data_IF_044317722943
#
_entry.id   IF_044317722943
#
_cell.length_a   1.000
_cell.length_b   1.000
_cell.length_c   1.000
_cell.angle_alpha   90.00
_cell.angle_beta   90.00
_cell.angle_gamma   90.00
#
_symmetry.space_group_name_H-M   'P 1'
#
loop_
_entity.id
_entity.type
_entity.pdbx_description
1 polymer ?
#
# COMPACT_ATOMS: atom_id res chain seq x y z
N UNK A 1 6.87 -11.57 -16.83
CA UNK A 1 7.10 -10.53 -15.72
C UNK A 1 6.98 -10.67 -14.67
N UNK A 2 5.44 -10.30 -14.28
CA UNK A 2 4.51 -10.26 -13.06
C UNK A 2 4.54 -11.73 -12.26
N UNK A 3 4.79 -12.82 -12.67
CA UNK A 3 5.05 -14.67 -12.59
C UNK A 3 6.48 -14.35 -11.25
N UNK A 4 6.94 -14.01 -12.01
CA UNK A 4 8.94 -14.11 -11.13
C UNK A 4 8.56 -13.45 -10.28
N UNK A 5 8.20 -12.33 -10.26
CA UNK A 5 8.36 -10.97 -9.24
C UNK A 5 7.73 -11.71 -7.66
N UNK A 6 6.10 -12.34 -8.26
CA UNK A 6 5.29 -12.90 -7.13
C UNK A 6 5.84 -13.99 -6.70
N UNK A 7 6.34 -14.84 -7.30
CA UNK A 7 6.87 -15.78 -6.58
C UNK A 7 8.27 -15.46 -5.94
N UNK A 8 9.09 -14.29 -6.34
CA UNK A 8 10.18 -13.79 -5.72
C UNK A 8 9.68 -13.15 -4.01
N UNK A 9 8.62 -12.52 -4.01
CA UNK A 9 7.89 -12.21 -2.47
C UNK A 9 6.92 -13.04 -2.50
N UNK A 10 6.43 -14.02 -2.85
CA UNK A 10 6.10 -15.29 -1.68
C UNK A 10 7.01 -15.73 -0.64
N UNK A 11 8.34 -16.48 -1.65
CA UNK A 11 9.09 -17.07 -0.95
C UNK A 11 9.93 -16.42 0.19
N UNK A 12 9.82 -14.79 -0.46
CA UNK A 12 10.51 -13.98 0.89
C UNK A 12 9.75 -14.16 2.00
N UNK A 13 8.30 -13.95 1.90
CA UNK A 13 7.36 -13.77 2.93
C UNK A 13 7.41 -14.97 3.52
N UNK A 14 7.41 -16.01 3.13
CA UNK A 14 7.36 -17.27 3.58
C UNK A 14 8.54 -17.77 4.51
N UNK A 15 9.61 -17.14 4.01
CA UNK A 15 11.16 -17.28 5.01
C UNK A 15 10.84 -16.62 5.58
N UNK A 16 10.63 -14.94 5.70
CA UNK A 16 10.67 -13.99 7.27
C UNK A 16 9.17 -14.73 7.86
N UNK A 17 8.12 -15.19 7.55
CA UNK A 17 7.17 -16.09 8.74
C UNK A 17 7.38 -17.39 9.64
N UNK A 18 8.55 -18.23 8.49
CA UNK A 18 9.10 -19.38 9.13
C UNK A 18 10.06 -18.92 10.30
N UNK A 19 11.00 -18.11 9.63
CA UNK A 19 11.81 -17.73 10.84
C UNK A 19 11.49 -16.80 12.03
N UNK A 20 10.41 -16.06 12.16
CA UNK A 20 9.21 -15.74 12.92
C UNK A 20 9.10 -16.98 14.25
N UNK A 21 8.35 -17.56 13.34
CA UNK A 21 7.89 -19.13 14.51
C UNK A 21 9.06 -19.92 14.82
N UNK A 22 10.22 -19.93 14.08
CA UNK A 22 10.88 -20.79 14.84
C UNK A 22 11.76 -19.72 15.86
N UNK A 23 11.75 -18.41 16.12
CA UNK A 23 12.66 -17.71 16.57
C UNK A 23 11.75 -17.51 18.00
N UNK A 24 10.44 -16.94 17.86
CA UNK A 24 9.52 -16.64 19.39
C UNK A 24 8.84 -17.79 19.84
N UNK A 25 9.01 -19.03 19.03
CA UNK A 25 8.27 -20.08 19.59
C UNK A 25 6.77 -20.34 19.96
N UNK A 26 6.08 -21.20 19.18
CA UNK A 26 4.55 -20.87 19.04
C UNK A 26 3.35 -19.81 19.92
N UNK A 27 3.65 -20.70 20.98
CA UNK A 27 2.89 -19.37 21.83
C UNK A 27 3.05 -18.33 22.27
N UNK A 28 4.38 -17.32 21.66
CA UNK A 28 4.29 -16.27 21.67
C UNK A 28 4.10 -15.51 20.24
N UNK A 29 4.20 -16.10 19.41
CA UNK A 29 3.37 -15.70 18.07
C UNK A 29 2.28 -15.34 18.14
N UNK A 30 1.39 -16.15 18.94
CA UNK A 30 -0.28 -16.07 18.71
C UNK A 30 -0.66 -14.81 19.40
N UNK A 31 -0.13 -14.56 20.26
CA UNK A 31 -0.42 -12.99 21.39
C UNK A 31 0.09 -12.29 20.68
N UNK A 32 1.32 -12.15 20.29
CA UNK A 32 1.91 -10.74 19.26
C UNK A 32 1.04 -10.49 17.96
N UNK A 33 0.61 -9.43 18.04
CA UNK A 33 0.10 -8.73 16.36
C UNK A 33 1.48 -8.71 15.49
N UNK A 34 2.24 -8.14 15.71
CA UNK A 34 3.66 -7.91 14.76
C UNK A 34 4.87 -8.85 14.93
N UNK A 35 4.00 -9.99 15.04
CA UNK A 35 5.69 -11.29 15.46
C UNK A 35 7.03 -10.60 14.60
N UNK A 36 7.34 -10.26 12.81
CA UNK A 36 8.41 -10.04 12.89
C UNK A 36 9.20 -8.61 12.89
N UNK A 37 8.44 -8.30 13.96
CA UNK A 37 8.72 -6.62 14.60
C UNK A 37 9.46 -6.77 15.43
N UNK A 38 8.78 -7.49 16.29
CA UNK A 38 9.32 -8.41 17.86
C UNK A 38 10.55 -9.41 17.68
N UNK A 39 10.64 -10.03 16.36
CA UNK A 39 11.68 -10.68 15.88
C UNK A 39 13.02 -9.58 16.11
N UNK A 40 12.76 -8.65 14.86
CA UNK A 40 13.95 -7.85 15.40
C UNK A 40 14.42 -7.46 16.10
N UNK A 41 13.41 -6.80 16.98
CA UNK A 41 13.91 -6.21 18.48
C UNK A 41 14.63 -7.49 19.46
N UNK A 42 13.94 -8.56 19.13
CA UNK A 42 14.45 -10.02 20.37
C UNK A 42 15.91 -10.52 20.10
N UNK A 43 16.45 -10.61 18.89
CA UNK A 43 17.61 -10.05 17.97
C UNK A 43 18.50 -9.08 18.88
N UNK A 44 18.48 -7.84 19.13
CA UNK A 44 18.84 -6.66 19.47
C UNK A 44 19.25 -6.64 20.46
N UNK A 45 19.20 -8.21 21.55
CA UNK A 45 19.49 -8.19 22.89
C UNK A 45 20.98 -8.22 23.21
N UNK A 46 21.99 -8.49 22.00
CA UNK A 46 23.43 -7.62 21.83
C UNK A 46 23.82 -6.21 20.94
N UNK A 47 24.33 -5.10 21.88
CA UNK A 47 24.30 -3.67 22.01
C UNK A 47 25.25 -3.26 20.58
N UNK A 48 25.37 -4.47 19.81
CA UNK A 48 25.69 -3.99 18.44
C UNK A 48 24.37 -3.83 17.39
N UNK A 49 23.47 -4.59 17.15
CA UNK A 49 22.30 -4.93 16.20
C UNK A 49 21.46 -2.89 16.55
N UNK A 50 21.51 -2.70 17.59
CA UNK A 50 20.50 -1.39 18.43
C UNK A 50 21.04 -0.22 16.92
N UNK A 51 22.52 -0.34 16.75
CA UNK A 51 22.66 1.23 16.09
C UNK A 51 22.61 0.84 14.31
N UNK A 52 22.37 -0.36 13.82
CA UNK A 52 21.57 -0.71 12.94
C UNK A 52 19.95 -0.59 12.56
N UNK A 53 19.36 -0.76 13.69
CA UNK A 53 17.90 -0.44 14.17
C UNK A 53 17.72 1.06 13.77
N UNK A 54 18.07 1.71 14.22
CA UNK A 54 18.39 3.63 14.01
C UNK A 54 18.30 3.68 12.56
N UNK A 55 19.54 3.18 11.30
CA UNK A 55 19.95 3.63 10.61
C UNK A 55 18.55 2.98 9.40
N UNK A 56 17.22 1.76 9.72
CA UNK A 56 16.87 1.04 9.06
C UNK A 56 15.63 2.14 9.38
N UNK A 57 15.00 2.73 10.14
CA UNK A 57 14.04 3.72 10.93
C UNK A 57 14.12 4.66 10.35
N UNK A 58 15.47 5.26 9.72
CA UNK A 58 15.64 6.37 8.42
C UNK A 58 15.47 6.47 7.26
N UNK A 59 15.80 5.15 7.08
CA UNK A 59 15.48 4.88 5.53
C UNK A 59 13.91 4.77 5.28
N UNK A 60 13.31 4.36 6.29
CA UNK A 60 12.01 4.03 6.02
C UNK A 60 11.30 5.12 6.35
N UNK A 61 11.49 6.31 7.06
CA UNK A 61 10.95 7.96 7.11
C UNK A 61 11.67 7.95 5.91
N UNK A 62 12.60 8.28 5.45
CA UNK A 62 12.86 9.03 3.86
C UNK A 62 12.14 8.46 2.69
N UNK A 63 11.80 7.23 3.04
CA UNK A 63 10.77 6.67 1.99
C UNK A 63 9.22 6.75 1.85
N UNK A 64 9.04 7.08 3.34
CA UNK A 64 7.29 7.37 3.81
C UNK A 64 7.31 8.77 3.09
N UNK A 65 8.14 9.71 3.64
CA UNK A 65 8.51 11.44 3.35
C UNK A 65 8.27 10.85 1.91
N UNK A 66 8.94 10.39 1.02
CA UNK A 66 8.72 10.26 -1.02
C UNK A 66 8.08 9.84 -1.41
N UNK A 67 6.98 8.81 -0.60
CA UNK A 67 5.45 8.39 -1.05
C UNK A 67 4.52 9.36 -0.96
N UNK A 68 4.48 10.17 0.29
CA UNK A 68 3.59 10.77 0.85
C UNK A 68 3.78 11.95 -0.15
N UNK A 69 5.07 12.48 -0.26
CA UNK A 69 5.27 13.81 -1.54
C UNK A 69 4.89 12.92 -2.77
N UNK A 70 5.49 12.36 -3.46
CA UNK A 70 4.52 11.34 -4.88
C UNK A 70 2.95 11.63 -4.27
N UNK A 71 2.38 10.61 -3.72
CA UNK A 71 1.14 10.52 -3.59
C UNK A 71 0.59 11.95 -3.59
N UNK A 72 0.61 13.10 -2.58
CA UNK A 72 -0.27 14.59 -2.59
C UNK A 72 0.27 15.41 -4.35
N UNK A 73 1.42 14.79 -4.94
CA UNK A 73 1.30 15.42 -6.45
C UNK A 73 0.28 14.67 -7.23
N UNK A 74 0.65 13.22 -7.27
CA UNK A 74 -0.55 12.55 -7.89
C UNK A 74 -1.78 12.97 -7.79
N UNK A 75 -2.45 13.14 -6.59
CA UNK A 75 -3.82 13.76 -6.02
C UNK A 75 -4.13 15.15 -6.76
N UNK A 76 -3.14 16.00 -6.28
CA UNK A 76 -2.92 17.42 -6.75
C UNK A 76 -3.39 17.04 -8.86
N UNK A 77 -2.26 16.30 -9.40
CA UNK A 77 -2.49 16.70 -11.12
C UNK A 77 -3.57 15.80 -11.47
N UNK A 78 -3.95 14.79 -10.51
CA UNK A 78 -5.54 13.71 -10.63
C UNK A 78 -6.78 15.38 -10.50
N UNK A 79 -7.01 15.71 -9.39
CA UNK A 79 -7.32 16.59 -9.23
C UNK A 79 -7.81 17.84 -10.23
N UNK A 80 -6.95 18.51 -10.74
CA UNK A 80 -6.44 19.12 -11.83
C UNK A 80 -7.22 18.50 -13.00
N UNK A 81 -7.11 17.24 -13.36
CA UNK A 81 -7.85 17.11 -14.56
C UNK A 81 -9.08 16.47 -14.35
N UNK A 82 -9.74 16.34 -13.33
CA UNK A 82 -11.07 16.46 -13.06
C UNK A 82 -11.76 17.46 -13.42
N UNK A 83 -10.98 18.79 -12.73
CA UNK A 83 -11.78 20.04 -12.34
C UNK A 83 -10.88 21.16 -13.35
N UNK A 84 -10.37 20.51 -14.38
CA UNK A 84 -9.67 21.53 -15.52
C UNK A 84 -9.26 22.70 -14.61
N UNK A 85 -8.68 22.48 -13.59
CA UNK A 85 -8.22 24.28 -12.81
C UNK A 85 -6.60 24.42 -13.80
N UNK A 86 -6.24 25.52 -13.43
CA UNK A 86 -4.97 26.22 -13.96
C UNK A 86 -3.90 26.39 -13.39
N UNK A 87 -4.47 26.82 -12.09
CA UNK A 87 -3.40 26.37 -10.99
C UNK A 87 -3.12 25.79 -9.60
N UNK A 88 -1.78 25.23 -10.44
CA UNK A 88 -1.60 24.10 -9.08
C UNK A 88 -0.61 24.43 -7.26
N UNK A 89 -0.70 25.75 -7.26
CA UNK A 89 -0.45 26.56 -6.52
C UNK A 89 -1.23 26.80 -5.07
N UNK A 90 -2.74 27.08 -5.57
CA UNK A 90 -4.40 27.29 -4.63
C UNK A 90 -4.55 25.87 -4.17
N UNK A 91 -4.71 24.99 -5.40
CA UNK A 91 -5.34 23.67 -4.82
C UNK A 91 -4.26 23.29 -3.65
N UNK A 92 -3.20 23.23 -3.89
CA UNK A 92 -2.01 22.58 -2.74
C UNK A 92 -2.55 22.94 -1.21
N UNK A 93 -2.72 24.02 -1.13
CA UNK A 93 -3.10 24.30 0.39
C UNK A 93 -4.60 23.85 0.85
N UNK A 94 -5.56 23.61 0.23
CA UNK A 94 -6.75 22.60 0.87
C UNK A 94 -6.30 21.44 0.64
N UNK A 95 -5.33 20.91 -0.48
CA UNK A 95 -5.53 18.79 -0.38
C UNK A 95 -4.34 19.04 1.04
N UNK A 96 -3.40 19.77 1.25
CA UNK A 96 -2.32 19.35 2.50
C UNK A 96 -3.11 19.67 3.40
N UNK A 97 -4.09 20.10 4.31
CA UNK A 97 -4.81 20.71 4.91
C UNK A 97 -6.18 19.42 5.30
N UNK A 98 -6.53 19.04 4.24
CA UNK A 98 -7.55 17.88 4.20
C UNK A 98 -6.56 16.63 4.59
N UNK A 99 -5.58 16.60 4.16
CA UNK A 99 -4.35 15.51 4.54
C UNK A 99 -4.02 15.38 5.47
N UNK A 100 -3.73 16.57 6.50
CA UNK A 100 -3.13 16.54 7.47
C UNK A 100 -4.21 16.48 8.55
N UNK A 101 -5.53 17.02 8.56
CA UNK A 101 -6.57 16.54 9.54
C UNK A 101 -7.64 15.65 9.26
N UNK A 102 -7.31 14.82 8.14
CA UNK A 102 -7.96 13.43 8.25
C UNK A 102 -6.34 12.70 8.68
N UNK A 103 -5.37 12.68 9.10
CA UNK A 103 -4.49 12.19 9.72
C UNK A 103 -4.54 12.27 11.09
N UNK A 104 -5.01 13.29 11.55
CA UNK A 104 -5.54 13.04 12.97
C UNK A 104 -6.88 12.87 13.23
N UNK A 105 -7.98 12.64 12.72
CA UNK A 105 -8.94 12.42 12.95
C UNK A 105 -9.53 10.71 12.83
N UNK A 106 -8.51 10.16 11.71
CA UNK A 106 -8.54 8.66 11.63
C UNK A 106 -7.59 8.07 12.57
N UNK A 107 -6.93 7.98 13.27
CA UNK A 107 -5.64 7.67 13.64
C UNK A 107 -5.30 7.79 15.32
N UNK A 108 -6.80 8.32 16.08
CA UNK A 108 -7.32 8.46 17.43
C UNK A 108 -6.42 7.42 18.36
N UNK A 109 -6.74 6.29 18.12
CA UNK A 109 -6.37 5.20 18.52
C UNK A 109 -5.79 3.70 18.17
N UNK A 110 -4.86 2.81 18.79
CA UNK A 110 -4.64 1.56 17.91
C UNK A 110 -5.96 0.63 18.18
N UNK A 111 -6.87 0.56 19.12
CA UNK A 111 -8.02 -0.37 18.74
C UNK A 111 -8.77 0.43 17.28
N UNK A 112 -8.58 1.33 17.19
CA UNK A 112 -9.53 1.70 16.37
C UNK A 112 -8.99 1.32 14.53
N UNK A 113 -7.56 1.75 14.55
CA UNK A 113 -7.03 0.85 14.06
C UNK A 113 -6.77 -0.59 13.28
N UNK A 114 -7.42 -0.93 14.42
CA UNK A 114 -7.07 -2.44 14.08
C UNK A 114 -8.83 -2.77 13.60
N UNK A 115 -9.27 -2.18 13.69
CA UNK A 115 -11.23 -3.07 13.36
C UNK A 115 -11.12 -2.17 11.57
N UNK A 116 -10.01 -0.82 11.47
CA UNK A 116 -9.92 -0.07 10.11
C UNK A 116 -9.09 -1.41 9.21
N UNK A 117 -8.19 -2.08 9.61
CA UNK A 117 -7.89 -3.18 8.89
C UNK A 117 -8.28 -4.21 8.59
N UNK A 118 -9.42 -4.40 9.19
CA UNK A 118 -10.51 -5.65 8.77
C UNK A 118 -11.16 -5.32 7.79
N UNK A 119 -11.62 -4.09 7.57
CA UNK A 119 -12.53 -2.58 6.75
C UNK A 119 -11.51 -2.84 5.40
N UNK A 120 -10.07 -2.22 5.65
CA UNK A 120 -9.28 -2.08 4.85
C UNK A 120 -9.34 -3.65 3.63
N UNK A 121 -8.71 -4.83 4.69
CA UNK A 121 -9.00 -5.51 3.89
C UNK A 121 -9.62 -6.10 2.74
N UNK A 122 -11.51 -6.11 2.83
CA UNK A 122 -12.50 -6.10 2.05
C UNK A 122 -12.16 -4.69 0.94
N UNK A 123 -11.67 -3.46 1.33
CA UNK A 123 -11.54 -2.51 0.55
C UNK A 123 -10.63 -3.11 -0.28
N UNK A 124 -9.51 -3.03 -0.30
CA UNK A 124 -8.27 -3.53 -0.91
C UNK A 124 -8.43 -5.16 -1.80
N UNK A 125 -9.76 -6.16 -1.17
CA UNK A 125 -9.96 -6.89 -2.05
C UNK A 125 -11.17 -6.75 -3.14
N UNK A 126 -11.54 -5.84 -2.82
CA UNK A 126 -12.50 -4.84 -3.60
C UNK A 126 -11.79 -4.29 -4.76
N UNK A 127 -10.80 -3.56 -5.03
CA UNK A 127 -10.77 -2.25 -5.63
C UNK A 127 -9.65 -3.69 -6.21
N UNK A 128 -8.81 -5.04 -5.93
CA UNK A 128 -8.18 -4.86 -6.05
C UNK A 128 -8.22 -6.42 -7.22
N UNK A 129 -9.94 -6.80 -7.06
CA UNK A 129 -10.32 -7.61 -8.13
C UNK A 129 -11.24 -6.24 -9.21
N UNK A 130 -12.07 -5.53 -8.95
CA UNK A 130 -12.56 -4.58 -9.43
C UNK A 130 -12.28 -4.10 -10.73
N UNK A 131 -10.87 -3.38 -10.40
CA UNK A 131 -10.17 -2.53 -11.73
C UNK A 131 -9.59 -3.63 -12.20
N UNK A 132 -9.03 -4.67 -12.51
CA UNK A 132 -8.80 -5.28 -13.59
C UNK A 132 -9.63 -6.24 -14.26
N UNK A 133 -10.93 -6.49 -13.27
CA UNK A 133 -12.45 -6.91 -14.53
C UNK A 133 -12.91 -6.05 -15.14
N UNK A 134 -13.15 -4.71 -14.56
CA UNK A 134 -14.05 -3.49 -15.90
C UNK A 134 -12.61 -3.26 -16.88
N UNK A 135 -11.54 -3.40 -16.66
CA UNK A 135 -10.33 -2.92 -17.69
C UNK A 135 -10.26 -4.62 -18.77
N UNK A 136 -11.12 -5.32 -18.32
CA UNK A 136 -11.30 -6.99 -19.20
C UNK A 136 -12.73 -6.56 -19.56
N UNK A 137 -13.98 -6.15 -19.41
CA UNK A 137 -14.51 -5.93 -19.81
C UNK A 137 -15.05 -5.00 -21.03
N UNK A 138 -14.12 -3.31 -19.89
CA UNK A 138 -14.04 -2.26 -21.34
C UNK A 138 -13.02 -2.70 -22.75
N UNK A 139 -12.27 -3.63 -22.64
CA UNK A 139 -11.30 -4.40 -23.67
C UNK A 139 -12.19 -5.14 -24.04
N UNK A 140 -13.28 -5.64 -23.86
CA UNK A 140 -14.13 -6.62 -24.64
C UNK A 140 -15.20 -5.53 -25.66
N UNK A 141 -15.74 -4.61 -24.78
CA UNK A 141 -16.73 -4.20 -25.59
C UNK A 141 -15.85 -2.94 -26.68
N UNK A 142 -14.77 -2.75 -26.68
CA UNK A 142 -14.21 -1.92 -27.25
C UNK A 142 -13.40 -2.74 -28.49
N UNK A 143 -13.27 -3.50 -28.37
CA UNK A 143 -12.76 -5.07 -29.36
C UNK A 143 -14.39 -5.66 -30.26
N UNK A 144 -15.43 -5.51 -29.39
CA UNK A 144 -16.56 -5.78 -30.03
C UNK A 144 -16.95 -4.94 -30.74
N UNK A 145 -16.66 -3.38 -30.57
CA UNK A 145 -16.84 -2.39 -31.69
C UNK A 145 -16.27 -2.10 -32.64
N UNK A 146 -14.74 -2.50 -32.49
CA UNK A 146 -14.17 -2.62 -33.53
C UNK A 146 -14.08 -3.70 -34.66
N UNK A 147 -14.66 -4.66 -34.14
CA UNK A 147 -15.15 -5.85 -35.30
C UNK A 147 -16.36 -5.81 -35.87
N UNK A 148 -17.22 -4.90 -35.23
CA UNK A 148 -18.57 -4.71 -36.07
C UNK A 148 -18.21 -3.57 -36.67
N UNK A 149 -17.45 -2.59 -36.85
CA UNK A 149 -16.88 -1.76 -38.05
C UNK A 149 -16.36 -2.37 -38.53
N UNK A 150 -15.87 -3.43 -39.08
CA UNK A 150 -14.84 -4.13 -39.60
C UNK A 150 -16.08 -4.68 -41.00
N UNK A 151 -17.29 -5.22 -40.38
CA UNK A 151 -18.33 -5.80 -41.32
C UNK A 151 -19.14 -4.82 -41.77
N UNK A 152 -19.30 -3.55 -41.62
CA UNK A 152 -20.01 -2.43 -42.06
C UNK A 152 -19.02 -2.08 -43.87
N UNK A 153 -18.17 -2.05 -43.74
CA UNK A 153 -17.06 -1.69 -44.99
C UNK A 153 -16.67 -3.55 -45.71
N UNK A 154 -17.35 -3.89 -45.66
CA UNK A 154 -17.11 -5.37 -46.89
C UNK A 154 -19.02 -4.96 -47.98
#
# INVERSE_FOLDING_TARGET
>A
MIIKSTMISGFAFFLVTFLSIGILSQGVVADIRYPSFFVVQTITIADFFERFEVIIAILWYITIFFRLSLLLYIILEGLKGVFNLTSNQSLLLPICFISLFGAMSIWDDVTSLIEYLEVWRFYASLFGLLFPLLLICLGLFRKKALENKKGINQ
#
